data_IF_907860205930
#
_entry.id   IF_907860205930
#
_cell.length_a   1.000
_cell.length_b   1.000
_cell.length_c   1.000
_cell.angle_alpha   90.00
_cell.angle_beta   90.00
_cell.angle_gamma   90.00
#
_symmetry.space_group_name_H-M   'P 1'
#
loop_
_entity.id
_entity.type
_entity.pdbx_description
1 polymer ?
#
# COMPACT_ATOMS: atom_id res chain seq x y z
N UNK A 1 16.81 -18.12 -24.81
CA UNK A 1 15.67 -18.38 -24.45
C UNK A 1 16.06 -17.52 -22.97
N UNK A 2 15.21 -16.47 -22.88
CA UNK A 2 15.52 -15.98 -21.64
C UNK A 2 14.46 -16.05 -20.91
N UNK A 3 14.77 -17.08 -19.76
CA UNK A 3 14.04 -17.58 -18.55
C UNK A 3 13.04 -16.58 -18.14
N UNK A 4 11.69 -16.74 -18.43
CA UNK A 4 10.64 -15.90 -17.55
C UNK A 4 11.18 -15.72 -16.01
N UNK A 5 11.81 -14.23 -15.52
CA UNK A 5 11.48 -13.99 -14.20
C UNK A 5 10.00 -14.66 -13.60
N UNK A 6 10.29 -15.67 -13.08
CA UNK A 6 9.18 -16.10 -12.47
C UNK A 6 8.65 -14.46 -10.73
N UNK A 7 7.92 -13.76 -11.93
CA UNK A 7 7.54 -12.86 -10.77
C UNK A 7 7.65 -13.11 -9.07
N UNK A 8 8.94 -12.74 -8.45
CA UNK A 8 9.44 -12.52 -7.65
C UNK A 8 8.07 -12.21 -6.16
N UNK A 9 7.57 -13.26 -5.40
CA UNK A 9 6.80 -12.80 -4.42
C UNK A 9 5.82 -11.87 -4.25
N UNK A 10 4.67 -11.91 -4.99
CA UNK A 10 3.67 -10.84 -4.65
C UNK A 10 3.34 -10.63 -3.63
N UNK A 11 4.13 -10.45 -1.91
CA UNK A 11 3.76 -10.63 -0.59
C UNK A 11 2.59 -9.68 -0.29
N UNK A 12 2.86 -8.41 -1.00
CA UNK A 12 1.86 -7.24 -0.83
C UNK A 12 1.75 -6.63 -1.99
N UNK A 13 0.21 -5.91 -1.87
CA UNK A 13 -0.60 -5.27 -3.18
C UNK A 13 -1.09 -4.07 -2.40
N UNK A 14 -1.32 -3.22 -3.19
CA UNK A 14 -2.60 -1.82 -2.92
C UNK A 14 -3.07 -2.03 -4.13
N UNK A 15 -4.58 -1.68 -3.69
CA UNK A 15 -5.50 -1.41 -4.58
C UNK A 15 -6.06 0.29 -3.82
N UNK A 16 -6.43 0.90 -4.94
CA UNK A 16 -7.01 2.05 -4.98
C UNK A 16 -8.17 2.25 -5.36
N UNK A 17 -9.14 3.17 -4.86
CA UNK A 17 -10.44 3.68 -5.70
C UNK A 17 -10.67 4.81 -5.14
N UNK A 18 -10.95 5.90 -6.02
CA UNK A 18 -11.15 7.57 -5.90
C UNK A 18 -12.59 7.27 -5.90
N UNK A 19 -13.08 8.11 -4.47
CA UNK A 19 -14.95 8.51 -4.84
C UNK A 19 -14.78 9.91 -4.20
N UNK A 20 -15.21 11.31 -4.54
CA UNK A 20 -16.13 12.07 -4.29
C UNK A 20 -14.67 12.63 -3.18
N UNK A 21 -13.70 13.07 -3.83
CA UNK A 21 -12.34 13.64 -3.42
C UNK A 21 -11.62 13.12 -1.91
N UNK A 22 -11.79 11.48 -2.23
CA UNK A 22 -11.88 10.37 -1.24
C UNK A 22 -11.06 9.22 -1.74
N UNK A 23 -9.87 8.75 -1.50
CA UNK A 23 -8.70 7.65 -2.16
C UNK A 23 -8.78 6.61 -0.97
N UNK A 24 -9.55 5.70 -1.39
CA UNK A 24 -9.65 4.10 -0.75
C UNK A 24 -8.19 3.72 -0.66
N UNK A 25 -7.20 3.31 0.41
CA UNK A 25 -6.27 2.73 -0.06
C UNK A 25 -6.91 1.68 0.56
N UNK A 26 -6.31 0.04 -0.15
CA UNK A 26 -6.85 -0.92 0.37
C UNK A 26 -4.96 -2.02 0.25
N UNK A 27 -4.88 -1.96 1.53
CA UNK A 27 -3.53 -3.03 1.04
C UNK A 27 -3.65 -4.60 1.43
N UNK A 28 -3.49 -5.42 0.86
CA UNK A 28 -3.52 -7.34 0.96
C UNK A 28 -2.55 -7.77 0.69
N UNK A 29 -2.37 -8.46 2.06
CA UNK A 29 -1.27 -9.79 1.74
C UNK A 29 -1.40 -10.98 1.00
N UNK A 30 -0.41 -11.43 0.71
CA UNK A 30 -0.32 -13.15 -0.02
C UNK A 30 -1.79 -13.55 0.38
N UNK A 31 -2.46 -13.80 2.30
CA UNK A 31 -3.32 -14.65 2.60
C UNK A 31 -4.76 -14.01 1.81
N UNK A 32 -4.84 -12.95 1.12
CA UNK A 32 -6.08 -11.96 1.13
C UNK A 32 -6.36 -11.63 2.24
N UNK A 33 -5.64 -11.19 3.35
CA UNK A 33 -5.95 -10.44 4.54
C UNK A 33 -5.72 -8.93 3.68
N UNK A 34 -7.08 -8.08 4.43
CA UNK A 34 -7.40 -6.63 4.01
C UNK A 34 -7.50 -5.77 4.76
N UNK A 35 -6.75 -4.84 4.57
CA UNK A 35 -6.67 -3.43 5.49
C UNK A 35 -6.99 -2.40 4.33
N UNK A 36 -7.93 -1.71 5.06
CA UNK A 36 -8.61 -0.63 4.36
C UNK A 36 -8.50 1.00 5.05
N UNK A 37 -7.92 2.14 4.34
CA UNK A 37 -7.74 3.59 4.80
C UNK A 37 -8.32 4.61 3.87
N UNK A 38 -8.90 5.20 4.50
CA UNK A 38 -9.79 6.13 3.47
C UNK A 38 -9.03 7.98 3.73
N UNK A 39 -8.48 8.45 3.16
CA UNK A 39 -7.73 9.93 2.66
C UNK A 39 -8.03 11.22 1.98
N UNK A 40 -8.22 11.59 2.68
CA UNK A 40 -8.66 13.15 1.25
C UNK A 40 -7.50 12.62 0.44
N UNK A 41 -7.97 12.92 -0.96
CA UNK A 41 -7.11 13.22 -2.17
C UNK A 41 -6.30 14.51 -2.44
N UNK A 42 -5.97 15.29 -1.75
CA UNK A 42 -5.69 16.35 -1.31
C UNK A 42 -4.22 16.35 -0.05
N UNK A 43 -4.43 14.87 0.68
CA UNK A 43 -3.52 14.49 1.57
C UNK A 43 -2.58 13.02 0.75
N UNK A 44 -3.44 12.70 -0.37
CA UNK A 44 -2.32 11.73 -1.18
C UNK A 44 -1.19 12.05 -1.95
N UNK A 45 -0.22 12.64 -1.26
CA UNK A 45 0.88 13.39 -2.04
C UNK A 45 2.41 12.92 -1.17
N UNK A 46 3.41 13.10 -1.83
CA UNK A 46 4.70 12.30 -1.80
C UNK A 46 4.88 12.47 -0.41
N UNK A 47 4.78 13.55 0.02
CA UNK A 47 5.22 14.14 1.39
C UNK A 47 4.41 13.31 2.30
N UNK A 48 3.05 12.81 2.15
CA UNK A 48 2.67 12.10 3.47
C UNK A 48 3.07 10.16 2.59
N UNK A 49 3.53 10.34 1.81
CA UNK A 49 4.01 8.61 1.57
C UNK A 49 4.09 8.19 2.88
N UNK A 50 5.35 8.25 3.86
CA UNK A 50 5.82 7.72 4.48
C UNK A 50 4.93 7.17 5.68
N UNK A 51 4.01 8.28 6.19
CA UNK A 51 2.73 8.81 7.60
C UNK A 51 1.48 7.72 6.78
N UNK A 52 1.16 7.58 5.54
CA UNK A 52 -0.03 6.96 4.84
C UNK A 52 1.04 5.09 4.98
N UNK A 53 1.82 4.81 4.45
CA UNK A 53 2.44 3.39 4.47
C UNK A 53 2.15 3.09 5.79
N UNK A 54 3.15 4.05 6.91
CA UNK A 54 3.10 4.01 8.37
C UNK A 54 1.65 3.17 8.95
N UNK A 55 0.62 4.13 8.56
CA UNK A 55 -0.97 4.20 9.22
C UNK A 55 -1.60 3.00 8.33
N UNK A 56 -1.08 1.86 7.35
CA UNK A 56 -1.37 1.00 6.78
C UNK A 56 -1.26 -0.37 7.32
N UNK A 57 0.56 -0.05 7.67
CA UNK A 57 1.14 -0.61 8.63
C UNK A 57 0.76 -1.46 10.07
N UNK A 58 0.37 0.21 10.31
CA UNK A 58 -0.60 -0.02 11.74
C UNK A 58 -1.60 -0.65 11.99
N UNK A 59 -2.89 -0.23 11.07
CA UNK A 59 -3.78 -1.10 11.31
C UNK A 59 -3.86 -2.54 10.31
N UNK A 60 -2.56 -2.99 9.64
CA UNK A 60 -2.72 -4.40 9.51
C UNK A 60 -2.29 -5.08 10.80
N UNK A 61 -1.06 -4.90 11.59
CA UNK A 61 -0.53 -5.30 12.81
C UNK A 61 -1.35 -5.76 13.52
N UNK A 62 -2.53 -4.86 13.86
CA UNK A 62 -3.50 -4.26 14.69
C UNK A 62 -4.76 -5.41 14.02
N UNK A 63 -5.38 -5.48 13.10
CA UNK A 63 -5.94 -6.20 12.37
C UNK A 63 -5.75 -8.15 12.68
N UNK A 64 -4.62 -8.29 12.52
CA UNK A 64 -4.02 -9.74 12.11
C UNK A 64 -3.10 -10.18 13.70
N UNK A 65 -3.30 -9.01 14.63
CA UNK A 65 -2.08 -9.75 15.82
C UNK A 65 -0.90 -9.66 15.74
N UNK A 66 -0.12 -9.08 14.66
CA UNK A 66 1.30 -9.15 14.10
C UNK A 66 2.18 -8.07 14.30
N UNK A 67 3.50 -8.12 14.48
CA UNK A 67 4.44 -7.08 13.95
C UNK A 67 5.25 -7.13 12.47
N UNK A 68 5.24 -6.73 11.85
CA UNK A 68 5.33 -6.65 10.29
C UNK A 68 6.69 -6.05 10.59
N UNK A 69 7.85 -6.94 9.92
CA UNK A 69 9.46 -6.82 9.93
C UNK A 69 9.58 -5.58 9.01
N UNK A 70 10.98 -5.03 9.64
CA UNK A 70 11.03 -3.85 8.91
C UNK A 70 11.37 -3.53 7.54
N UNK A 71 11.93 -4.58 6.92
CA UNK A 71 11.83 -5.35 5.03
C UNK A 71 10.04 -4.67 4.78
N UNK A 72 9.22 -5.43 5.46
CA UNK A 72 7.65 -5.40 4.96
C UNK A 72 7.24 -3.81 5.24
N UNK A 73 7.41 -2.95 6.20
CA UNK A 73 7.09 -1.81 6.28
C UNK A 73 7.61 -0.99 5.11
N UNK A 74 8.96 -1.20 4.75
CA UNK A 74 9.42 -0.48 3.49
C UNK A 74 8.76 -0.73 2.10
N UNK A 75 8.49 -2.34 2.25
CA UNK A 75 7.41 -2.69 1.09
C UNK A 75 6.37 -1.61 0.96
N UNK A 76 5.52 -1.98 1.81
CA UNK A 76 4.31 -1.15 1.95
C UNK A 76 4.55 0.54 1.94
N UNK A 77 5.05 0.66 2.08
CA UNK A 77 5.95 2.76 2.11
C UNK A 77 5.70 2.97 0.26
N UNK A 78 6.81 1.64 -0.24
CA UNK A 78 7.32 1.56 -1.77
C UNK A 78 6.14 1.43 -2.60
N UNK A 79 5.03 0.85 -2.21
CA UNK A 79 3.69 0.23 -2.76
C UNK A 79 2.99 1.56 -2.84
N UNK A 80 2.82 2.59 -1.44
CA UNK A 80 1.95 3.58 -1.64
C UNK A 80 2.43 4.73 -2.38
N UNK A 81 4.20 4.56 -2.59
CA UNK A 81 4.68 5.79 -3.57
C UNK A 81 4.48 5.58 -4.89
N UNK A 82 4.19 4.30 -5.48
CA UNK A 82 4.31 3.53 -6.60
C UNK A 82 2.25 4.66 -6.71
N UNK A 83 1.63 4.52 -6.34
CA UNK A 83 0.65 4.70 -6.13
C UNK A 83 -0.36 5.93 -6.56
N UNK A 84 0.93 6.63 -5.37
CA UNK A 84 0.54 8.38 -5.78
C UNK A 84 1.46 8.65 -7.07
N UNK A 85 2.36 8.28 -7.75
CA UNK A 85 3.04 8.81 -8.79
C UNK A 85 1.75 8.53 -9.67
N UNK A 86 1.71 7.31 -9.72
CA UNK A 86 0.67 6.42 -11.12
C UNK A 86 -0.67 7.49 -11.20
N UNK A 87 -1.39 7.83 -9.68
CA UNK A 87 -2.48 9.05 -9.65
C UNK A 87 -2.21 10.56 -9.89
N UNK A 88 -0.61 11.20 -10.29
CA UNK A 88 -0.47 12.17 -10.23
C UNK A 88 0.31 12.35 -11.90
N UNK A 89 0.08 10.94 -12.51
CA UNK A 89 0.39 11.25 -13.83
C UNK A 89 -0.89 10.61 -14.85
N UNK A 90 -1.99 10.85 -14.34
CA UNK A 90 -3.30 10.69 -15.02
C UNK A 90 -4.09 12.33 -15.63
#
# INVERSE_FOLDING_TARGET
>A
MMGDVKKKNQEWKIEISTENDTITLVLIDKNNNRVSRKIPSSEFIIENVHEIGRNLEFKYNKANNVILEPYNISRIIGLVNDQIIAESDK
#
